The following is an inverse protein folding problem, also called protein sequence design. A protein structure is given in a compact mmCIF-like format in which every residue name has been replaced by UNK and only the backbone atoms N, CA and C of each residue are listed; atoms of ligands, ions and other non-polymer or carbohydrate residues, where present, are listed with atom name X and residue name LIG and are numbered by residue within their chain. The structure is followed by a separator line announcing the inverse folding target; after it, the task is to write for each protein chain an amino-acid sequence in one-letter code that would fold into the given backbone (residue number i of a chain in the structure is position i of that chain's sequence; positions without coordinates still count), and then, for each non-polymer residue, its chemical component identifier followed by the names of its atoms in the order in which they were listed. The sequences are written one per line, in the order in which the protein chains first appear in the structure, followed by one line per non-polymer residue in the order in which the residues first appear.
data_IF_790272518150
#
_entry.id   IF_790272518150
#
_cell.length_a   1.000
_cell.length_b   1.000
_cell.length_c   1.000
_cell.angle_alpha   90.00
_cell.angle_beta   90.00
_cell.angle_gamma   90.00
#
_symmetry.space_group_name_H-M   'P 1'
#
loop_
_entity.id
_entity.type
_entity.pdbx_description
1 polymer ?
#
# COMPACT_ATOMS: atom_id res chain seq x y z
N UNK A 1 -0.23 5.04 40.00
CA UNK A 1 -1.88 5.49 40.10
C UNK A 1 -2.03 5.98 38.45
N UNK A 2 -0.94 7.35 38.18
CA UNK A 2 -1.06 7.94 37.31
C UNK A 2 -0.75 7.10 35.73
N UNK A 3 0.12 6.11 35.48
CA UNK A 3 0.94 5.13 34.73
C UNK A 3 -0.40 4.31 33.84
N UNK A 4 -1.21 3.54 34.74
CA UNK A 4 -2.48 3.36 34.23
C UNK A 4 -3.55 3.91 33.36
N UNK A 5 -3.48 5.39 34.09
CA UNK A 5 -4.49 6.27 33.18
C UNK A 5 -4.03 6.45 31.71
N UNK A 6 -2.53 7.47 31.94
CA UNK A 6 -1.25 7.21 30.98
C UNK A 6 -1.75 6.02 29.98
N UNK A 7 -1.49 4.82 30.22
CA UNK A 7 -1.52 3.43 29.29
C UNK A 7 -3.03 3.94 28.66
N UNK A 8 -4.15 3.94 29.33
CA UNK A 8 -5.50 4.03 29.17
C UNK A 8 -5.50 4.87 28.06
N UNK A 9 -5.19 6.33 27.91
CA UNK A 9 -5.03 7.16 27.32
C UNK A 9 -4.11 7.30 26.39
N UNK A 10 -3.00 6.31 26.01
CA UNK A 10 -3.03 6.53 24.63
C UNK A 10 -3.12 5.70 24.04
N UNK A 11 -4.13 4.62 24.81
CA UNK A 11 -4.20 3.03 23.99
C UNK A 11 -5.93 3.93 23.31
N UNK A 12 -6.38 4.41 23.82
CA UNK A 12 -7.71 5.74 23.21
C UNK A 12 -7.37 6.09 21.86
N UNK A 13 -6.05 7.42 22.37
CA UNK A 13 -5.44 8.04 21.30
C UNK A 13 -5.26 7.04 19.71
N UNK A 14 -5.17 6.15 19.74
CA UNK A 14 -4.09 4.92 19.33
C UNK A 14 -5.64 4.70 18.41
N UNK A 15 -6.47 4.04 19.18
CA UNK A 15 -7.83 3.25 18.31
C UNK A 15 -8.38 4.61 18.17
N UNK A 16 -8.49 5.83 18.35
CA UNK A 16 -8.90 6.73 17.63
C UNK A 16 -8.16 7.52 16.49
N UNK A 17 -7.23 7.10 15.60
CA UNK A 17 -6.11 7.26 14.94
C UNK A 17 -6.58 6.41 13.87
N UNK A 18 -6.49 5.36 14.26
CA UNK A 18 -6.18 3.98 13.51
C UNK A 18 -8.47 4.51 12.94
N UNK A 19 -9.10 4.72 13.85
CA UNK A 19 -10.62 4.66 13.24
C UNK A 19 -10.74 5.42 11.93
N UNK A 20 -10.12 7.12 12.22
CA UNK A 20 -10.09 7.99 11.60
C UNK A 20 -9.56 8.03 10.39
N UNK A 21 -8.32 6.74 10.42
CA UNK A 21 -7.85 6.87 9.07
C UNK A 21 -8.57 5.76 7.90
N UNK A 22 -9.08 4.52 8.63
CA UNK A 22 -10.25 3.69 8.07
C UNK A 22 -11.11 4.65 7.50
N UNK A 23 -11.61 5.48 8.28
CA UNK A 23 -12.90 6.50 7.94
C UNK A 23 -12.37 6.74 6.31
N UNK A 24 -11.68 7.57 6.18
CA UNK A 24 -10.46 8.15 5.25
C UNK A 24 -10.34 7.36 4.28
N UNK A 25 -10.04 5.99 4.57
CA UNK A 25 -10.31 4.89 3.19
C UNK A 25 -11.35 4.47 2.61
N UNK A 26 -12.39 4.06 3.48
CA UNK A 26 -13.92 4.27 3.17
C UNK A 26 -14.73 5.43 2.32
N UNK A 27 -13.73 6.66 2.60
CA UNK A 27 -14.09 8.03 1.79
C UNK A 27 -13.45 8.14 0.55
N UNK A 28 -12.51 7.49 0.58
CA UNK A 28 -11.46 7.21 -0.90
C UNK A 28 -11.98 6.37 -2.24
N UNK A 29 -13.36 6.98 -2.91
CA UNK A 29 -13.52 6.24 -4.17
C UNK A 29 -12.81 5.30 -4.80
N UNK A 30 -11.12 6.04 -5.56
CA UNK A 30 -10.56 4.88 -5.99
C UNK A 30 -10.08 4.51 -5.67
N UNK A 31 -9.90 4.43 -4.04
CA UNK A 31 -9.20 3.18 -2.81
C UNK A 31 -10.11 1.92 -3.07
N UNK A 32 -11.36 2.46 -2.76
CA UNK A 32 -12.58 1.01 -2.52
C UNK A 32 -12.34 0.64 -4.00
N UNK A 33 -12.90 1.46 -5.21
CA UNK A 33 -12.80 0.98 -6.65
C UNK A 33 -11.64 -0.44 -6.75
N UNK A 34 -10.47 0.21 -6.58
CA UNK A 34 -9.46 -0.30 -6.65
C UNK A 34 -9.23 -1.76 -5.61
N UNK A 35 -9.79 -1.50 -4.11
CA UNK A 35 -9.79 -2.87 -3.43
C UNK A 35 -11.17 -3.36 -4.06
N UNK A 36 -12.06 -3.01 -4.69
CA UNK A 36 -13.09 -4.09 -5.18
C UNK A 36 -12.57 -5.00 -6.45
N UNK A 37 -11.91 -3.99 -7.15
CA UNK A 37 -11.53 -4.72 -8.06
C UNK A 37 -10.35 -5.52 -8.33
N UNK A 38 -9.37 -5.50 -6.85
CA UNK A 38 -8.58 -6.39 -6.47
C UNK A 38 -9.07 -7.65 -6.16
N UNK A 39 -10.55 -7.80 -5.47
CA UNK A 39 -11.28 -8.80 -4.85
C UNK A 39 -10.17 -10.10 -4.09
N UNK A 40 -9.45 -10.26 -3.76
CA UNK A 40 -8.52 -11.01 -2.47
C UNK A 40 -7.19 -10.07 -2.43
N UNK A 41 -7.17 -9.48 -1.56
CA UNK A 41 -6.10 -8.76 -0.95
C UNK A 41 -5.74 -9.10 0.62
N UNK A 42 -4.43 -8.47 0.94
CA UNK A 42 -4.33 -8.51 2.90
C UNK A 42 -3.79 -6.64 2.71
N UNK A 43 -4.19 -5.90 3.54
CA UNK A 43 -4.33 -4.88 3.99
C UNK A 43 -3.29 -5.24 5.14
N UNK A 44 -1.99 -4.52 5.02
CA UNK A 44 -0.62 -5.20 6.33
C UNK A 44 -0.82 -4.08 7.15
N UNK A 45 -1.03 -4.08 8.76
CA UNK A 45 -1.43 -3.09 9.61
C UNK A 45 0.22 -3.59 10.37
N UNK A 46 0.96 -4.49 9.83
CA UNK A 46 2.64 -4.06 11.12
C UNK A 46 3.34 -3.20 10.56
N UNK A 47 4.17 -2.47 11.56
CA UNK A 47 4.95 -1.05 11.39
C UNK A 47 6.30 -1.57 10.67
N UNK A 48 6.74 -2.58 11.63
CA UNK A 48 8.14 -3.31 11.45
C UNK A 48 8.63 -3.25 9.70
N UNK A 49 6.87 -4.00 9.30
CA UNK A 49 7.04 -4.71 7.97
C UNK A 49 7.05 -3.50 6.76
N UNK A 50 5.90 -2.46 7.07
CA UNK A 50 5.44 -1.20 6.50
C UNK A 50 7.17 -0.23 5.96
N UNK A 51 7.55 0.16 7.49
CA UNK A 51 8.59 0.37 7.36
C UNK A 51 9.97 -0.03 6.36
N UNK A 52 10.09 -1.09 6.07
CA UNK A 52 10.73 -2.20 5.74
C UNK A 52 10.25 -1.70 4.03
N UNK A 53 9.25 -2.23 3.48
CA UNK A 53 8.60 -1.69 2.26
C UNK A 53 9.08 -0.56 1.25
N UNK A 54 8.22 0.12 2.81
CA UNK A 54 8.48 1.80 2.39
C UNK A 54 9.81 2.26 2.19
N UNK A 55 10.90 1.51 2.82
CA UNK A 55 12.47 2.25 2.66
C UNK A 55 13.07 1.63 1.64
N UNK A 56 12.61 -0.06 1.14
CA UNK A 56 12.70 -0.31 -0.42
C UNK A 56 12.26 0.35 -1.23
N UNK A 57 10.74 0.75 -1.80
CA UNK A 57 10.05 1.80 -2.35
C UNK A 57 10.64 3.37 -2.59
N UNK A 58 11.33 3.81 -1.64
CA UNK A 58 11.76 5.08 -1.35
C UNK A 58 13.36 5.23 -1.88
N UNK A 59 13.80 3.87 -2.05
CA UNK A 59 15.18 4.12 -2.35
C UNK A 59 15.31 4.02 -4.26
N UNK A 60 14.78 5.62 -4.52
CA UNK A 60 14.92 5.85 -5.53
C UNK A 60 15.96 5.79 -6.53
N UNK A 61 17.42 5.14 -6.33
CA UNK A 61 18.32 4.92 -7.16
C UNK A 61 18.18 3.71 -7.54
N UNK A 62 17.39 2.12 -7.34
CA UNK A 62 17.97 1.07 -7.93
C UNK A 62 16.13 1.10 -8.16
N UNK A 63 15.25 1.96 -7.77
CA UNK A 63 14.12 1.15 -8.51
C UNK A 63 13.40 1.91 -9.73
N UNK A 64 13.55 1.20 -10.77
CA UNK A 64 13.50 2.07 -12.51
C UNK A 64 12.20 2.58 -12.09
N UNK A 65 11.76 3.83 -13.11
CA UNK A 65 10.21 3.97 -12.54
C UNK A 65 9.54 4.69 -14.28
N UNK A 66 9.09 3.57 -14.23
CA UNK A 66 8.05 3.19 -15.77
C UNK A 66 6.94 4.22 -15.62
N UNK A 67 7.02 5.23 -16.94
CA UNK A 67 5.47 5.52 -17.36
C UNK A 67 4.81 4.24 -17.16
N UNK A 68 3.44 5.22 -16.52
CA UNK A 68 2.14 4.18 -17.07
C UNK A 68 1.62 3.61 -18.59
N UNK A 69 2.22 4.41 -19.25
CA UNK A 69 2.12 3.80 -20.58
C UNK A 69 3.48 2.82 -21.12
N UNK A 70 4.45 2.51 -20.03
CA UNK A 70 4.78 1.67 -19.98
C UNK A 70 4.23 -0.03 -19.88
N UNK A 71 4.19 -0.94 -20.39
CA UNK A 71 3.84 -2.79 -20.73
C UNK A 71 4.22 -2.92 -18.73
N UNK A 72 4.19 -2.58 -17.90
CA UNK A 72 4.70 -3.25 -16.88
C UNK A 72 3.93 -4.53 -16.42
N UNK A 73 4.47 -5.74 -16.79
CA UNK A 73 3.87 -7.08 -16.39
C UNK A 73 4.35 -7.78 -14.91
N UNK A 74 3.76 -7.68 -13.93
CA UNK A 74 4.14 -8.28 -12.84
C UNK A 74 3.95 -9.65 -13.20
N UNK A 75 5.24 -10.55 -12.22
CA UNK A 75 4.63 -12.08 -12.33
C UNK A 75 3.41 -12.65 -11.82
N UNK A 76 1.99 -13.46 -12.53
CA UNK A 76 1.30 -13.40 -12.22
C UNK A 76 1.32 -14.48 -10.44
N UNK A 77 2.50 -15.20 -10.66
CA UNK A 77 2.31 -16.16 -9.57
C UNK A 77 2.99 -15.64 -8.54
N UNK A 78 3.80 -14.81 -8.46
CA UNK A 78 4.30 -13.71 -7.25
C UNK A 78 3.12 -12.55 -5.95
N UNK A 79 3.59 -12.72 -5.27
CA UNK A 79 3.02 -11.16 -4.50
C UNK A 79 3.24 -9.98 -4.30
N UNK A 80 2.67 -8.85 -4.44
CA UNK A 80 3.37 -8.00 -4.69
C UNK A 80 2.87 -7.14 -3.40
N UNK A 81 3.52 -6.14 -2.79
CA UNK A 81 2.79 -5.13 -1.77
C UNK A 81 3.11 -4.10 -2.82
N UNK A 82 1.96 -3.17 -2.37
CA UNK A 82 1.03 -2.03 -3.62
C UNK A 82 1.25 -1.01 -2.57
N UNK A 83 2.47 -0.25 -2.98
CA UNK A 83 2.68 1.26 -2.46
C UNK A 83 2.33 2.13 -2.84
N UNK A 84 1.11 3.17 -2.99
CA UNK A 84 0.96 4.54 -3.17
C UNK A 84 1.93 5.48 -2.91
N UNK A 85 1.89 6.50 -2.81
CA UNK A 85 2.86 8.03 -2.80
C UNK A 85 2.35 8.87 -1.70
N UNK A 86 0.85 8.57 -1.42
CA UNK A 86 0.33 9.36 -0.21
C UNK A 86 0.62 8.14 1.18
N UNK A 87 1.12 8.71 2.01
CA UNK A 87 1.12 8.01 3.24
C UNK A 87 -0.10 8.01 3.99
N UNK A 88 -0.93 8.51 3.92
CA UNK A 88 -2.88 8.39 4.29
C UNK A 88 -3.48 6.47 3.72
N UNK A 89 -2.54 6.08 2.26
CA UNK A 89 -3.15 4.70 1.66
C UNK A 89 -2.67 4.05 2.56
N UNK A 90 -3.69 2.63 2.58
CA UNK A 90 -3.11 1.75 3.46
C UNK A 90 -1.95 0.49 2.30
N UNK A 91 -1.13 -0.04 3.22
CA UNK A 91 -0.10 -1.10 2.37
C UNK A 91 -1.02 -2.37 2.30
N UNK A 92 -0.68 -3.06 0.99
CA UNK A 92 -1.81 -3.36 0.25
C UNK A 92 -0.72 -4.69 -0.03
N UNK A 93 -1.09 -5.85 0.00
CA UNK A 93 -0.71 -7.36 -0.36
C UNK A 93 -1.34 -8.05 -1.70
N UNK A 94 -1.23 -7.98 -2.59
CA UNK A 94 -1.96 -8.84 -3.45
C UNK A 94 -1.13 -9.26 -4.61
N UNK A 95 -1.76 -10.52 -5.85
CA UNK A 95 -0.74 -11.78 -6.51
C UNK A 95 -1.24 -10.74 -7.78
N UNK A 96 0.14 -10.97 -8.21
CA UNK A 96 0.32 -9.94 -9.69
C UNK A 96 -0.70 -10.10 -10.32
N UNK A 97 -1.20 -11.49 -10.89
CA UNK A 97 -2.06 -11.36 -11.86
C UNK A 97 -3.28 -10.41 -11.40
N UNK A 98 -3.52 -10.37 -10.49
CA UNK A 98 -4.69 -9.45 -10.11
C UNK A 98 -4.54 -8.34 -10.31
N UNK A 99 -3.18 -7.65 -10.17
CA UNK A 99 -2.76 -6.43 -10.06
C UNK A 99 -2.63 -6.04 -11.34
N UNK A 100 -2.07 -6.98 -12.31
CA UNK A 100 -1.91 -6.66 -14.00
C UNK A 100 -3.53 -6.68 -14.37
N UNK A 101 -5.14 -7.85 -14.16
CA UNK A 101 -6.22 -7.40 -14.44
C UNK A 101 -6.91 -6.11 -14.03
N UNK A 102 -6.30 -5.57 -13.28
CA UNK A 102 -7.04 -4.46 -12.27
C UNK A 102 -5.60 -3.43 -12.41
N UNK A 103 -4.86 -3.12 -13.69
CA UNK A 103 -3.60 -2.16 -13.58
C UNK A 103 -3.88 -0.82 -13.40
N UNK A 104 -5.50 -0.20 -14.23
CA UNK A 104 -6.06 0.65 -13.88
C UNK A 104 -6.68 1.38 -12.99
N UNK A 105 -7.25 0.43 -12.51
CA UNK A 105 -7.77 1.22 -10.93
C UNK A 105 -6.95 0.87 -10.11
N UNK A 106 -5.81 0.27 -9.91
CA UNK A 106 -4.98 0.24 -9.22
C UNK A 106 -3.80 1.74 -9.57
N UNK A 107 -3.61 2.07 -10.36
CA UNK A 107 -3.05 3.38 -10.85
C UNK A 107 -3.71 4.40 -10.93
N UNK A 108 -5.00 4.20 -10.93
CA UNK A 108 -5.77 5.51 -10.30
C UNK A 108 -6.04 6.50 -9.15
N UNK A 109 -5.39 5.53 -8.20
CA UNK A 109 -5.13 5.62 -6.62
C UNK A 109 -4.55 6.76 -6.57
N UNK A 110 -3.34 6.79 -6.92
CA UNK A 110 -2.21 7.55 -7.12
C UNK A 110 -1.14 7.85 -8.01
N UNK A 111 -0.44 8.96 -7.71
CA UNK A 111 0.42 9.12 -8.99
C UNK A 111 1.44 8.64 -9.20
N UNK A 112 2.02 8.33 -8.14
CA UNK A 112 3.12 7.38 -8.06
C UNK A 112 2.84 5.96 -6.98
N UNK A 113 3.37 4.81 -7.92
CA UNK A 113 2.46 3.87 -7.29
C UNK A 113 3.89 2.91 -7.56
N UNK A 114 4.30 1.86 -6.36
CA UNK A 114 5.63 1.23 -6.68
C UNK A 114 4.96 -0.61 -6.10
N UNK A 115 5.87 -1.56 -6.66
CA UNK A 115 5.52 -2.82 -6.55
C UNK A 115 6.96 -3.46 -6.20
N UNK A 116 6.29 -3.91 -4.91
CA UNK A 116 7.69 -4.55 -4.04
C UNK A 116 7.42 -5.82 -4.25
N UNK A 117 8.04 -6.89 -4.21
CA UNK A 117 7.64 -7.93 -4.59
C UNK A 117 7.71 -8.43 -3.00
N UNK A 118 7.09 -9.51 -2.90
CA UNK A 118 7.04 -10.48 -1.01
C UNK A 118 8.06 -11.23 -0.44
N UNK A 119 9.31 -10.97 -1.33
CA UNK A 119 10.64 -11.26 -0.88
C UNK A 119 11.49 -9.87 -0.53
N UNK A 120 11.17 -9.01 -0.72
CA UNK A 120 11.84 -7.73 -0.63
C UNK A 120 13.17 -7.36 -1.74
N UNK A 121 12.62 -8.60 -2.82
CA UNK A 121 14.22 -7.80 -3.31
C UNK A 121 14.13 -7.10 -4.43
N UNK A 122 12.99 -7.00 -5.13
CA UNK A 122 12.91 -6.16 -5.68
C UNK A 122 11.87 -5.32 -5.71
N UNK A 123 11.79 -3.97 -6.91
CA UNK A 123 10.91 -3.05 -6.67
C UNK A 123 10.75 -2.08 -8.13
N UNK A 124 9.40 -2.27 -8.27
CA UNK A 124 9.46 -1.70 -9.10
C UNK A 124 8.07 -0.57 -9.83
N UNK A 125 8.75 1.11 -10.07
CA UNK A 125 7.71 2.37 -9.94
C UNK A 125 6.98 2.44 -11.21
N UNK A 126 6.31 2.74 -11.31
CA UNK A 126 5.45 3.50 -11.94
C UNK A 126 4.78 4.75 -11.71
N UNK A 127 4.84 5.59 -12.81
CA UNK A 127 4.75 7.23 -12.28
C UNK A 127 3.01 7.27 -14.18
N UNK A 128 1.44 7.67 -13.12
CA UNK A 128 0.66 7.94 -13.87
C UNK A 128 0.81 9.20 -14.63
#
# INVERSE_FOLDING_TARGET
MNDIYKQKMERLKEQARIKAQRLRWMENELLQECLSALNTYVIVDDENLMNKVFDIASNKKDVEMHSHKDEVLLDDEQKYYIVWDELSLPLVLCLGERINNCWDDVMAVSFDTYFVNESMTEAIGVRN
#
